data_IF_766457082249
#
_entry.id   IF_766457082249
#
_cell.length_a   1.000
_cell.length_b   1.000
_cell.length_c   1.000
_cell.angle_alpha   90.00
_cell.angle_beta   90.00
_cell.angle_gamma   90.00
#
_symmetry.space_group_name_H-M   'P 1'
#
loop_
_entity.id
_entity.type
_entity.pdbx_description
1 polymer ?
#
# COMPACT_ATOMS: atom_id res chain seq x y z
N UNK A 1 1.58 6.77 13.54
CA UNK A 1 0.74 6.83 11.55
C UNK A 1 -0.31 6.50 11.73
N UNK A 2 -1.76 7.52 10.96
CA UNK A 2 -3.07 7.79 11.40
C UNK A 2 -3.85 6.47 11.04
N UNK A 3 -4.64 5.94 11.30
CA UNK A 3 -5.76 5.10 10.96
C UNK A 3 -6.79 4.88 10.57
N UNK A 4 -6.76 4.49 9.43
CA UNK A 4 -8.50 4.99 8.58
C UNK A 4 -8.85 3.41 8.98
N UNK A 5 -10.19 3.62 9.98
CA UNK A 5 -11.72 2.29 10.47
C UNK A 5 -11.87 1.73 9.24
N UNK A 6 -12.24 0.41 9.51
CA UNK A 6 -13.52 0.01 8.88
C UNK A 6 -12.86 0.20 6.85
N UNK A 7 -12.18 0.58 6.50
CA UNK A 7 -11.84 0.55 5.38
C UNK A 7 -12.56 -0.02 4.23
N UNK A 8 -13.32 -1.38 4.56
CA UNK A 8 -13.65 -1.81 3.87
C UNK A 8 -15.14 -1.81 3.64
N UNK A 9 -15.56 -0.41 4.21
CA UNK A 9 -16.98 -0.44 4.31
C UNK A 9 -16.60 0.97 3.44
N UNK A 10 -15.92 1.64 3.09
CA UNK A 10 -15.51 2.70 2.23
C UNK A 10 -15.12 2.73 0.78
N UNK A 11 -16.09 3.74 -0.39
CA UNK A 11 -15.46 3.59 -1.35
C UNK A 11 -14.25 4.41 -1.54
N UNK A 12 -13.43 3.59 -2.60
CA UNK A 12 -12.05 4.25 -2.85
C UNK A 12 -12.32 6.08 -3.03
N UNK A 13 -13.20 6.77 -3.44
CA UNK A 13 -13.55 7.80 -3.07
C UNK A 13 -13.14 8.55 -1.32
N UNK A 14 -13.49 7.91 -0.99
CA UNK A 14 -14.09 7.90 0.85
C UNK A 14 -12.67 7.48 1.41
N UNK A 15 -11.90 6.44 0.99
CA UNK A 15 -10.68 6.58 1.52
C UNK A 15 -9.50 7.34 1.04
N UNK A 16 -9.61 8.08 0.05
CA UNK A 16 -8.76 9.26 -0.61
C UNK A 16 -8.94 10.33 0.46
N UNK A 17 -10.58 10.95 0.70
CA UNK A 17 -10.90 11.78 1.84
C UNK A 17 -10.41 12.00 2.29
N UNK A 18 -10.41 10.66 3.38
CA UNK A 18 -9.52 10.12 4.67
C UNK A 18 -8.34 10.45 4.67
N UNK A 19 -7.35 9.80 3.66
CA UNK A 19 -6.13 9.99 3.58
C UNK A 19 -5.45 11.36 3.54
N UNK A 20 -6.49 12.05 2.67
CA UNK A 20 -6.04 13.65 2.64
C UNK A 20 -6.31 14.22 3.84
N UNK A 21 -7.43 13.93 4.59
CA UNK A 21 -7.32 15.02 6.24
C UNK A 21 -6.60 14.56 6.97
N UNK A 22 -6.36 13.32 7.29
CA UNK A 22 -5.63 12.61 8.43
C UNK A 22 -4.06 13.03 7.87
N UNK A 23 -3.26 13.07 6.79
CA UNK A 23 -2.09 13.69 6.11
C UNK A 23 -2.18 14.97 6.56
N UNK A 24 -3.02 16.08 6.51
CA UNK A 24 -3.59 17.66 6.52
C UNK A 24 -2.73 17.60 8.28
N UNK A 25 -3.96 17.10 8.84
CA UNK A 25 -3.86 17.21 10.29
C UNK A 25 -2.53 16.61 10.54
N UNK A 26 -2.25 15.63 10.59
CA UNK A 26 -0.94 15.03 10.86
C UNK A 26 0.12 15.78 10.59
N UNK A 27 0.54 16.97 10.05
CA UNK A 27 1.49 17.69 9.10
C UNK A 27 1.29 19.07 10.27
N UNK A 28 0.19 19.43 10.60
CA UNK A 28 -0.68 20.29 11.32
C UNK A 28 -0.65 20.36 12.85
N UNK A 29 0.05 18.87 13.61
CA UNK A 29 0.13 17.92 14.83
C UNK A 29 -0.95 17.96 15.21
N UNK A 30 -2.38 17.75 14.83
CA UNK A 30 -3.11 18.00 14.91
C UNK A 30 -4.17 17.05 15.06
N UNK A 31 -3.85 15.20 14.61
CA UNK A 31 -3.81 14.33 15.47
C UNK A 31 -4.58 13.81 16.87
N UNK A 32 -5.77 12.57 16.64
CA UNK A 32 -6.25 13.01 18.09
C UNK A 32 -5.99 11.38 18.51
N UNK A 33 -5.52 10.79 20.22
CA UNK A 33 -4.80 9.55 20.21
C UNK A 33 -5.18 8.58 19.54
N UNK A 34 -6.96 8.62 19.36
CA UNK A 34 -7.22 7.16 19.27
C UNK A 34 -7.34 7.39 17.37
N UNK A 35 -7.11 8.05 17.03
CA UNK A 35 -6.44 8.27 15.34
C UNK A 35 -5.29 7.15 15.13
N UNK A 36 -4.20 7.38 15.48
CA UNK A 36 -3.00 6.51 15.52
C UNK A 36 -2.88 5.34 16.33
N UNK A 37 -3.96 4.67 17.04
CA UNK A 37 -4.09 3.48 17.41
C UNK A 37 -5.02 2.30 17.10
N UNK A 38 -5.05 0.59 17.19
CA UNK A 38 -5.62 0.24 16.89
C UNK A 38 -5.99 -0.52 15.29
N UNK A 39 -5.18 -0.05 14.67
CA UNK A 39 -4.83 -0.58 13.31
C UNK A 39 -4.81 -1.89 12.90
N UNK A 40 -5.07 -2.40 12.05
CA UNK A 40 -4.74 -4.12 11.73
C UNK A 40 -3.50 -4.02 10.78
N UNK A 41 -3.54 -3.18 9.89
CA UNK A 41 -2.32 -3.23 8.78
C UNK A 41 -1.51 -1.66 8.37
N UNK A 42 -0.34 -1.73 8.15
CA UNK A 42 0.23 -0.81 7.83
C UNK A 42 0.54 -0.66 6.06
N UNK A 43 0.18 0.27 5.70
CA UNK A 43 0.89 0.70 4.36
C UNK A 43 1.94 2.15 4.59
N UNK A 44 2.64 1.63 3.63
CA UNK A 44 3.91 3.29 3.93
C UNK A 44 4.55 3.20 2.46
N UNK A 45 5.16 4.42 2.43
CA UNK A 45 5.08 4.61 1.06
C UNK A 45 6.87 5.55 1.24
N UNK A 46 8.00 4.81 1.06
CA UNK A 46 8.97 5.64 0.92
C UNK A 46 9.60 6.16 -0.51
N UNK A 47 8.76 5.70 -1.89
CA UNK A 47 8.68 6.15 -3.08
C UNK A 47 8.34 7.54 -3.22
N UNK A 48 7.58 8.31 -2.54
CA UNK A 48 7.56 9.73 -2.61
C UNK A 48 8.50 10.45 -2.26
N UNK A 49 9.86 9.99 -1.55
CA UNK A 49 11.21 10.63 -1.95
C UNK A 49 12.20 9.90 -2.65
N UNK A 50 11.78 9.37 -3.42
CA UNK A 50 12.38 8.74 -4.80
C UNK A 50 13.15 7.29 -4.51
N UNK A 51 12.50 6.51 -2.87
CA UNK A 51 12.79 5.53 -2.76
C UNK A 51 12.43 4.32 -4.28
N UNK A 52 13.33 3.71 -4.20
CA UNK A 52 13.02 2.74 -5.19
C UNK A 52 12.22 1.49 -4.68
N UNK A 53 12.70 0.88 -2.86
CA UNK A 53 11.97 0.30 -2.61
C UNK A 53 12.15 -0.04 -0.95
N UNK A 54 11.76 -0.12 0.01
CA UNK A 54 12.44 -0.73 0.85
C UNK A 54 11.69 -1.64 1.90
N UNK A 55 12.43 -1.80 3.11
CA UNK A 55 11.97 -3.15 3.77
C UNK A 55 11.22 -2.71 5.29
N UNK A 56 10.19 -2.12 5.32
CA UNK A 56 9.30 -1.78 6.38
C UNK A 56 9.37 -2.52 7.42
N UNK A 57 9.75 -1.91 8.56
CA UNK A 57 9.62 -2.62 9.72
C UNK A 57 8.47 -2.26 10.36
N UNK A 58 8.00 -3.87 10.88
CA UNK A 58 6.27 -4.40 11.16
C UNK A 58 6.15 -3.24 12.57
N UNK A 59 4.81 -2.09 12.36
CA UNK A 59 4.11 -1.90 13.06
C UNK A 59 3.74 -2.79 14.15
N UNK A 60 3.87 -3.38 15.52
CA UNK A 60 3.44 -4.01 16.64
C UNK A 60 2.70 -3.51 17.03
N UNK A 61 1.73 -4.41 17.34
CA UNK A 61 1.46 -6.01 17.38
C UNK A 61 0.62 -6.20 15.98
N UNK A 62 0.74 -5.05 14.78
CA UNK A 62 0.16 -5.73 13.48
C UNK A 62 1.16 -6.94 13.11
N UNK A 63 0.63 -7.81 12.24
CA UNK A 63 1.74 -8.97 11.70
C UNK A 63 2.49 -8.73 10.34
N UNK A 64 1.79 -7.80 9.33
CA UNK A 64 2.18 -7.12 8.21
C UNK A 64 2.26 -5.66 7.94
N UNK A 65 3.12 -5.15 7.28
CA UNK A 65 3.08 -4.03 6.86
C UNK A 65 3.51 -4.17 5.50
N UNK A 66 2.85 -2.84 4.30
CA UNK A 66 3.13 -3.08 2.92
C UNK A 66 3.91 -2.02 2.70
N UNK A 67 5.18 -1.74 2.35
CA UNK A 67 6.15 -0.59 1.77
C UNK A 67 5.71 -0.69 0.11
N UNK A 68 5.53 0.84 -0.47
CA UNK A 68 5.14 1.14 -1.53
C UNK A 68 6.17 2.08 -2.43
N UNK A 69 7.18 1.39 -3.45
CA UNK A 69 8.34 2.21 -4.03
C UNK A 69 7.80 3.35 -4.59
N UNK A 70 9.05 4.02 -5.36
CA UNK A 70 8.57 4.78 -6.45
C UNK A 70 8.01 4.41 -7.81
N UNK A 71 7.25 5.10 -8.00
CA UNK A 71 6.42 4.90 -9.70
C UNK A 71 7.26 5.37 -10.55
N UNK A 72 8.07 4.53 -11.50
CA UNK A 72 8.79 4.97 -12.27
C UNK A 72 8.58 4.48 -13.53
N UNK A 73 8.97 4.87 -14.90
CA UNK A 73 8.89 4.53 -16.34
C UNK A 73 9.96 3.43 -16.68
N UNK A 74 9.44 2.28 -17.27
CA UNK A 74 10.72 0.85 -17.20
C UNK A 74 9.95 0.28 -18.38
N UNK A 75 10.95 -0.19 -19.39
CA UNK A 75 10.84 -0.94 -20.29
C UNK A 75 10.59 -2.37 -20.11
N UNK A 76 9.12 -2.65 -20.23
CA UNK A 76 8.66 -4.13 -19.76
C UNK A 76 8.45 -5.08 -21.24
N UNK A 77 8.43 -6.61 -20.42
CA UNK A 77 7.89 -7.20 -21.83
C UNK A 77 6.29 -7.24 -21.37
N UNK A 78 5.77 -7.37 -23.01
CA UNK A 78 4.33 -7.20 -22.99
C UNK A 78 3.95 -8.06 -24.14
N UNK A 79 2.41 -8.43 -23.72
CA UNK A 79 1.77 -9.30 -25.08
C UNK A 79 2.62 -10.69 -25.53
N UNK A 80 3.54 -11.30 -24.99
CA UNK A 80 4.68 -12.17 -25.73
C UNK A 80 6.04 -11.96 -25.56
N UNK A 81 6.27 -10.88 -26.75
CA UNK A 81 7.75 -10.90 -26.91
C UNK A 81 7.64 -9.04 -27.21
N UNK A 82 6.90 -8.88 -27.01
CA UNK A 82 6.70 -6.93 -27.57
C UNK A 82 7.31 -6.39 -25.98
N UNK A 83 8.32 -4.96 -26.26
CA UNK A 83 8.76 -4.14 -25.45
C UNK A 83 7.91 -3.02 -25.13
N UNK A 84 7.20 -2.38 -24.10
CA UNK A 84 6.52 -1.11 -24.27
C UNK A 84 7.05 -0.55 -22.91
N UNK A 85 6.96 0.72 -22.95
CA UNK A 85 7.18 1.50 -21.41
C UNK A 85 5.54 1.53 -20.61
N UNK A 86 6.18 1.13 -19.09
CA UNK A 86 4.99 1.22 -18.09
C UNK A 86 5.37 1.56 -16.95
N UNK A 87 4.80 2.57 -16.70
CA UNK A 87 4.65 3.19 -15.16
C UNK A 87 4.43 1.61 -13.97
N UNK A 88 6.29 1.47 -13.44
CA UNK A 88 6.24 -0.01 -12.41
C UNK A 88 6.63 0.82 -11.13
N UNK A 89 6.15 -0.14 -10.52
CA UNK A 89 6.49 0.03 -8.84
C UNK A 89 6.83 -1.27 -8.05
N UNK A 90 7.86 -1.31 -7.30
CA UNK A 90 7.87 -2.35 -6.47
C UNK A 90 7.39 -2.18 -5.19
N UNK A 91 6.26 -3.13 -4.50
CA UNK A 91 5.79 -3.53 -3.78
C UNK A 91 6.28 -4.30 -2.66
N UNK A 92 6.55 -3.93 -0.98
CA UNK A 92 7.91 -4.21 -0.42
C UNK A 92 6.59 -5.33 1.26
N UNK A 93 6.47 -6.49 1.12
CA UNK A 93 5.94 -7.10 2.33
C UNK A 93 6.58 -7.89 3.47
N UNK A 94 6.60 -6.87 4.51
CA UNK A 94 7.27 -7.36 5.47
C UNK A 94 6.39 -7.80 7.04
N UNK A 95 6.41 -9.28 6.84
CA UNK A 95 5.56 -9.67 7.69
C UNK A 95 6.04 -10.75 9.18
N UNK A 96 5.29 -11.59 9.95
CA UNK A 96 5.58 -11.72 11.32
C UNK A 96 5.63 -13.41 10.72
N UNK A 97 6.69 -13.87 9.94
CA UNK A 97 7.07 -15.12 9.88
C UNK A 97 6.42 -16.27 10.63
N UNK A 98 6.41 -16.07 12.26
CA UNK A 98 5.78 -17.18 13.09
C UNK A 98 3.72 -17.40 12.78
N UNK A 99 3.37 -16.52 12.10
CA UNK A 99 1.83 -16.38 11.65
C UNK A 99 1.49 -16.40 10.06
N UNK A 100 2.49 -15.70 9.79
CA UNK A 100 2.19 -15.96 8.14
C UNK A 100 3.17 -16.50 7.59
N UNK A 101 3.53 -17.65 6.53
CA UNK A 101 4.14 -18.57 5.70
C UNK A 101 4.30 -17.64 4.47
N UNK A 102 5.54 -18.31 4.19
CA UNK A 102 5.47 -17.59 2.25
C UNK A 102 4.88 -17.43 1.55
N UNK A 103 3.82 -19.05 1.73
CA UNK A 103 3.12 -19.00 0.39
C UNK A 103 1.97 -18.50 0.81
N UNK A 104 1.37 -18.26 1.70
CA UNK A 104 0.12 -16.86 2.00
C UNK A 104 1.02 -15.66 1.60
N UNK A 105 2.03 -15.08 2.47
CA UNK A 105 2.25 -13.92 1.79
C UNK A 105 2.60 -13.53 0.11
N UNK A 106 3.00 -14.66 -0.33
CA UNK A 106 3.39 -14.43 -1.87
C UNK A 106 1.64 -14.67 -2.73
N UNK A 107 0.72 -15.46 -1.88
CA UNK A 107 -0.75 -15.43 -2.67
C UNK A 107 -0.98 -13.94 -2.47
N UNK A 108 -1.03 -13.45 -1.22
CA UNK A 108 -1.71 -12.51 -0.95
C UNK A 108 -1.06 -11.00 -1.49
N UNK A 109 0.35 -10.93 -1.98
CA UNK A 109 1.25 -10.32 -3.11
C UNK A 109 0.60 -10.19 -4.14
N UNK A 110 0.74 -11.84 -4.83
CA UNK A 110 0.01 -11.86 -6.15
C UNK A 110 -1.50 -11.30 -6.66
N UNK A 111 -2.46 -11.37 -5.33
CA UNK A 111 -3.93 -10.91 -5.16
C UNK A 111 -4.06 -9.62 -5.85
N UNK A 112 -2.99 -8.47 -4.98
CA UNK A 112 -2.56 -7.42 -4.77
C UNK A 112 -2.23 -6.75 -6.40
N UNK A 113 -1.18 -7.47 -6.67
CA UNK A 113 -0.59 -7.18 -7.96
C UNK A 113 -1.67 -7.52 -9.07
N UNK A 114 -2.58 -8.17 -9.12
CA UNK A 114 -4.07 -9.01 -9.95
C UNK A 114 -4.90 -7.55 -9.64
N UNK A 115 -4.82 -7.17 -8.77
CA UNK A 115 -6.07 -6.53 -7.99
C UNK A 115 -5.40 -4.39 -9.28
N UNK A 116 -4.57 -4.21 -9.29
CA UNK A 116 -3.76 -3.06 -8.98
C UNK A 116 -3.55 -3.31 -10.83
N UNK A 117 -3.25 -4.31 -11.51
CA UNK A 117 -2.93 -4.40 -13.15
C UNK A 117 -4.52 -4.21 -13.51
N UNK A 118 -5.49 -4.91 -12.80
CA UNK A 118 -6.47 -4.81 -13.86
C UNK A 118 -7.70 -4.33 -12.76
N UNK A 119 -7.12 -3.22 -12.32
CA UNK A 119 -8.18 -2.13 -11.45
C UNK A 119 -8.73 -1.05 -13.04
N UNK A 120 -10.18 -0.92 -13.44
CA UNK A 120 -10.98 -0.50 -13.78
C UNK A 120 -11.46 0.97 -13.38
N UNK A 121 -11.09 1.66 -14.05
CA UNK A 121 -11.77 3.21 -13.52
C UNK A 121 -12.92 3.51 -13.36
N UNK A 122 -13.78 2.71 -13.76
CA UNK A 122 -15.60 2.62 -13.38
C UNK A 122 -15.34 1.98 -11.35
N UNK A 123 -14.39 1.16 -10.97
CA UNK A 123 -14.34 0.93 -9.44
C UNK A 123 -14.67 2.47 -8.25
N UNK A 124 -14.00 3.68 -9.21
CA UNK A 124 -14.05 4.84 -8.23
C UNK A 124 -15.59 5.38 -8.07
N UNK A 125 -16.35 4.80 -8.18
CA UNK A 125 -18.00 5.17 -8.13
C UNK A 125 -18.69 4.86 -6.73
#
# INVERSE_FOLDING_TARGET
VPVIRNVQDLSISGIQKSVTDLAIRARGKQLLPDEVTGGTFTITNPGQFGGLFGIPIINQPQVAILGIGGIEKRPVVVDGDKIAIRDMTYLCLSYDHRLVDGALADQFMAQVKKNLENFEEYSLV
#
